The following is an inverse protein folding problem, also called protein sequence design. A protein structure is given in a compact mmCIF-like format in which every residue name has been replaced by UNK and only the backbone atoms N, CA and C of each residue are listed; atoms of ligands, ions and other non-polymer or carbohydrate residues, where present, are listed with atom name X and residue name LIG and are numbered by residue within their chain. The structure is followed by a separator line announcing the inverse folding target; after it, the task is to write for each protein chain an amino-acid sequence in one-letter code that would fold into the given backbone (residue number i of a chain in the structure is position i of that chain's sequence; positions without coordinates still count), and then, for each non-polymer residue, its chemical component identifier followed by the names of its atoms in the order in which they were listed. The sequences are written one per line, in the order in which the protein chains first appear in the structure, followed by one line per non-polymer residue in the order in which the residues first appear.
data_IF_687352444899
#
_entry.id   IF_687352444899
#
_cell.length_a   1.000
_cell.length_b   1.000
_cell.length_c   1.000
_cell.angle_alpha   90.00
_cell.angle_beta   90.00
_cell.angle_gamma   90.00
#
_symmetry.space_group_name_H-M   'P 1'
#
loop_
_entity.id
_entity.type
_entity.pdbx_description
1 polymer ?
#
# COMPACT_ATOMS: atom_id res chain seq x y z
N UNK A 1 15.05 -4.04 7.51
CA UNK A 1 16.42 -4.55 6.96
C UNK A 1 15.84 -5.58 7.73
N UNK A 2 15.98 -5.85 8.94
CA UNK A 2 15.69 -7.42 9.71
C UNK A 2 15.01 -8.17 8.97
N UNK A 3 13.73 -8.11 8.39
CA UNK A 3 12.85 -9.11 7.98
C UNK A 3 13.10 -9.35 7.11
N UNK A 4 14.29 -9.10 6.14
CA UNK A 4 14.72 -9.05 4.84
C UNK A 4 16.10 -10.83 4.89
N UNK A 5 16.53 -9.99 5.86
CA UNK A 5 17.51 -11.09 6.64
C UNK A 5 16.81 -12.21 7.05
N UNK A 6 15.97 -11.96 7.75
CA UNK A 6 15.69 -13.36 8.37
C UNK A 6 14.61 -14.31 7.78
N UNK A 7 14.02 -13.48 6.50
CA UNK A 7 13.20 -14.43 5.14
C UNK A 7 14.36 -15.30 4.74
N UNK A 8 15.74 -14.47 4.27
CA UNK A 8 16.54 -15.42 3.49
C UNK A 8 17.37 -16.24 4.39
N UNK A 9 17.46 -16.07 5.72
CA UNK A 9 17.66 -16.91 6.57
C UNK A 9 17.07 -18.30 6.42
N UNK A 10 16.02 -17.69 6.79
CA UNK A 10 14.85 -18.99 7.23
C UNK A 10 14.67 -19.74 6.19
N UNK A 11 14.67 -18.89 4.83
CA UNK A 11 14.45 -19.53 3.65
C UNK A 11 15.91 -20.23 2.89
N UNK A 12 16.70 -20.31 3.55
CA UNK A 12 17.97 -21.20 3.04
C UNK A 12 18.77 -20.45 1.81
N UNK A 13 18.76 -19.37 1.70
CA UNK A 13 19.15 -18.29 1.03
C UNK A 13 18.28 -18.41 -0.58
N UNK A 14 17.39 -18.94 -0.25
CA UNK A 14 15.97 -19.26 -1.38
C UNK A 14 15.37 -17.85 -2.01
N UNK A 15 15.63 -17.24 -3.16
CA UNK A 15 15.18 -15.40 -3.31
C UNK A 15 13.61 -15.67 -3.39
N UNK A 16 13.10 -16.64 -4.37
CA UNK A 16 11.75 -16.94 -4.28
C UNK A 16 11.09 -17.23 -3.20
N UNK A 17 11.30 -18.00 -2.24
CA UNK A 17 11.10 -18.36 -1.06
C UNK A 17 10.79 -17.35 0.24
N UNK A 18 11.83 -16.97 0.15
CA UNK A 18 11.95 -15.35 0.84
C UNK A 18 10.82 -14.47 0.34
N UNK A 19 10.49 -14.42 -0.62
CA UNK A 19 10.01 -13.41 -0.93
C UNK A 19 8.37 -13.70 -0.93
N UNK A 20 7.78 -14.93 -1.11
CA UNK A 20 6.86 -15.58 -0.71
C UNK A 20 6.57 -15.09 0.55
N UNK A 21 7.92 -15.24 1.67
CA UNK A 21 7.93 -15.39 2.89
C UNK A 21 7.25 -13.92 3.58
N UNK A 22 7.75 -13.16 2.90
CA UNK A 22 7.55 -11.58 2.78
C UNK A 22 6.51 -10.95 2.55
N UNK A 23 5.87 -11.29 1.40
CA UNK A 23 4.85 -11.43 1.06
C UNK A 23 3.33 -11.43 2.06
N UNK A 24 3.29 -12.96 2.86
CA UNK A 24 2.73 -13.39 3.46
C UNK A 24 2.74 -12.75 4.86
N UNK A 25 4.02 -12.00 5.59
CA UNK A 25 4.31 -11.68 6.82
C UNK A 25 3.94 -10.31 6.25
N UNK A 26 3.57 -9.86 5.25
CA UNK A 26 3.03 -7.97 4.81
C UNK A 26 1.89 -8.37 5.12
N UNK A 27 1.47 -9.16 4.42
CA UNK A 27 -0.19 -9.42 4.75
C UNK A 27 -0.69 -8.89 6.66
N UNK A 28 0.38 -10.15 7.40
CA UNK A 28 -0.21 -9.96 8.43
C UNK A 28 0.03 -8.70 9.13
N UNK A 29 1.09 -8.40 8.75
CA UNK A 29 1.11 -6.85 9.56
C UNK A 29 0.09 -5.92 9.32
N UNK A 30 -0.02 -5.56 7.83
CA UNK A 30 -1.44 -4.99 7.59
C UNK A 30 -2.69 -5.45 8.29
N UNK A 31 -2.96 -6.63 8.28
CA UNK A 31 -4.26 -7.27 9.09
C UNK A 31 -3.63 -6.75 10.47
N UNK A 32 -2.89 -6.72 11.32
CA UNK A 32 -2.95 -5.80 12.41
C UNK A 32 -2.70 -4.20 12.41
N UNK A 33 -2.77 -3.66 11.93
CA UNK A 33 -2.90 -2.20 11.27
C UNK A 33 -4.07 -1.70 11.16
N UNK A 34 -4.95 -2.89 10.94
CA UNK A 34 -6.26 -2.45 9.94
C UNK A 34 -7.24 -2.04 11.10
N UNK A 35 -7.08 -2.28 12.74
CA UNK A 35 -7.79 -1.24 13.84
C UNK A 35 -7.00 -0.28 14.36
N UNK A 36 -6.34 0.53 13.32
CA UNK A 36 -6.00 1.61 13.32
C UNK A 36 -6.49 2.72 13.13
N UNK A 37 -6.98 3.46 13.14
CA UNK A 37 -8.06 5.24 12.91
C UNK A 37 -6.86 5.29 11.69
N UNK A 38 -7.69 5.92 10.53
CA UNK A 38 -6.39 6.85 9.31
C UNK A 38 -7.88 7.57 9.15
N UNK A 39 -7.41 8.96 9.93
CA UNK A 39 -7.87 9.91 9.28
C UNK A 39 -7.80 10.67 8.60
N UNK A 40 -6.58 11.03 8.36
CA UNK A 40 -6.06 11.59 7.48
C UNK A 40 -5.70 10.94 5.83
N UNK A 41 -5.36 11.88 4.61
CA UNK A 41 -5.32 11.01 3.51
C UNK A 41 -5.89 12.36 1.96
N UNK A 42 -5.92 11.63 1.04
CA UNK A 42 -6.49 12.50 0.26
C UNK A 42 -7.95 12.23 -0.74
N UNK A 43 -8.42 13.07 -0.71
CA UNK A 43 -9.28 12.91 -2.58
C UNK A 43 -8.74 13.34 -3.89
N UNK A 44 -8.95 12.05 -4.76
CA UNK A 44 -8.90 12.26 -6.07
C UNK A 44 -10.00 12.20 -6.90
N UNK A 45 -10.26 13.03 -7.99
CA UNK A 45 -11.21 12.72 -9.18
C UNK A 45 -10.33 12.67 -10.33
N UNK A 46 -10.52 12.23 -10.85
CA UNK A 46 -10.44 11.59 -12.46
C UNK A 46 -11.63 11.31 -13.27
N UNK A 47 -11.40 11.82 -14.66
CA UNK A 47 -12.35 11.70 -15.74
C UNK A 47 -12.03 10.60 -16.68
N UNK A 48 -12.74 8.86 -16.60
CA UNK A 48 -12.05 7.97 -16.96
C UNK A 48 -12.78 8.06 -18.61
N UNK A 49 -13.55 8.66 -18.82
CA UNK A 49 -14.49 8.61 -20.64
C UNK A 49 -14.95 10.00 -20.57
N UNK A 50 -15.25 10.73 -21.35
CA UNK A 50 -16.36 11.95 -21.55
C UNK A 50 -17.70 11.71 -21.07
N UNK A 51 -17.63 12.48 -19.76
CA UNK A 51 -19.08 12.23 -19.46
C UNK A 51 -19.08 10.95 -17.62
N UNK A 52 -17.96 10.65 -17.90
CA UNK A 52 -18.11 9.42 -16.70
C UNK A 52 -16.51 9.86 -15.84
N UNK A 53 -16.75 9.70 -14.52
CA UNK A 53 -15.64 10.18 -13.44
C UNK A 53 -15.85 9.52 -12.31
N UNK A 54 -14.67 9.67 -11.75
CA UNK A 54 -14.54 8.50 -10.47
C UNK A 54 -14.18 9.48 -9.15
N UNK A 55 -14.40 10.01 -8.31
CA UNK A 55 -14.36 10.41 -7.36
C UNK A 55 -13.77 9.46 -5.74
N UNK A 56 -12.27 9.47 -5.64
CA UNK A 56 -12.03 8.73 -4.37
C UNK A 56 -11.00 9.24 -3.57
N UNK A 57 -11.47 8.89 -1.94
CA UNK A 57 -11.12 8.86 -0.88
C UNK A 57 -10.16 7.46 -0.48
N UNK A 58 -8.83 8.42 -0.11
CA UNK A 58 -7.73 7.51 -0.22
C UNK A 58 -7.17 8.18 1.45
N UNK A 59 -7.41 7.40 2.46
CA UNK A 59 -7.15 7.48 4.39
C UNK A 59 -5.65 6.89 4.52
N UNK A 60 -5.13 7.71 5.18
CA UNK A 60 -4.30 6.95 5.84
C UNK A 60 -3.82 7.60 7.29
N UNK A 61 -2.49 7.01 8.26
CA UNK A 61 -2.78 7.52 9.48
C UNK A 61 -2.10 8.79 9.93
N UNK A 62 -1.08 9.70 9.14
CA UNK A 62 -0.82 11.04 8.88
C UNK A 62 -1.06 11.49 7.18
N UNK A 63 -0.91 12.63 7.64
CA UNK A 63 -0.94 13.89 6.22
C UNK A 63 0.35 13.85 5.68
N UNK A 64 1.27 13.42 6.30
CA UNK A 64 2.95 13.11 5.59
C UNK A 64 3.00 11.95 5.07
N UNK A 65 2.63 10.92 5.26
CA UNK A 65 2.01 10.03 4.02
C UNK A 65 1.26 10.05 2.92
N UNK A 66 0.33 10.84 3.26
CA UNK A 66 -0.84 11.19 2.48
C UNK A 66 0.14 12.49 1.20
N UNK A 67 1.36 12.61 1.43
CA UNK A 67 1.98 13.68 0.84
C UNK A 67 2.92 13.05 0.31
N UNK A 68 3.01 11.63 0.03
CA UNK A 68 4.53 11.25 -0.27
C UNK A 68 3.87 10.87 -1.84
N UNK A 69 5.12 10.55 -2.72
CA UNK A 69 4.89 10.55 -4.48
C UNK A 69 4.10 9.08 -4.05
N UNK A 70 4.38 7.91 -3.78
CA UNK A 70 4.02 6.56 -4.09
C UNK A 70 2.56 6.88 -3.10
N UNK A 71 2.31 7.44 -2.64
CA UNK A 71 0.87 7.56 -1.89
C UNK A 71 -0.03 8.36 -3.27
N UNK A 72 0.41 9.47 -3.54
CA UNK A 72 -0.36 10.17 -4.73
C UNK A 72 -0.28 9.41 -6.10
N UNK A 73 0.88 8.57 -6.40
CA UNK A 73 0.70 7.83 -7.51
C UNK A 73 -0.45 6.72 -7.18
N UNK A 74 -0.31 5.82 -6.22
CA UNK A 74 -1.51 4.80 -5.87
C UNK A 74 -2.54 5.01 -5.89
N UNK A 75 -3.15 6.56 -5.53
CA UNK A 75 -4.63 7.36 -5.08
C UNK A 75 -5.22 7.57 -7.06
N UNK A 76 -4.00 7.69 -7.62
CA UNK A 76 -4.66 8.13 -9.25
C UNK A 76 -4.31 7.43 -9.54
N UNK A 77 -3.67 5.51 -10.06
CA UNK A 77 -3.93 4.56 -10.42
C UNK A 77 -5.45 3.85 -9.99
N UNK A 78 -5.44 3.89 -8.64
CA UNK A 78 -6.97 3.35 -8.08
C UNK A 78 -7.70 4.20 -8.52
N UNK A 79 -8.18 5.50 -9.37
CA UNK A 79 -8.84 6.49 -9.76
C UNK A 79 -8.90 6.78 -11.08
N UNK A 80 -8.04 5.61 -11.58
CA UNK A 80 -8.32 5.59 -13.54
C UNK A 80 -8.21 4.17 -13.99
N UNK A 81 -8.95 3.09 -13.12
CA UNK A 81 -9.40 2.11 -13.43
C UNK A 81 -10.92 1.91 -14.14
#
# INVERSE_FOLDING_TARGET
MMDCKNALTDSGGDIDAALKQLREKGLATAAKRAGRTAAEGMVVANLVSPGEGVLLELNCETDFVAKTPGFLDLATRLASV
#
